data_IF_122356705934
#
_entry.id   IF_122356705934
#
_cell.length_a   1.000
_cell.length_b   1.000
_cell.length_c   1.000
_cell.angle_alpha   90.00
_cell.angle_beta   90.00
_cell.angle_gamma   90.00
#
_symmetry.space_group_name_H-M   'P 1'
#
loop_
_entity.id
_entity.type
_entity.pdbx_description
1 polymer ?
#
# COMPACT_ATOMS: atom_id res chain seq x y z
N UNK A 1 11.96 -14.96 -19.50
CA UNK A 1 12.40 -15.92 -18.65
C UNK A 1 11.97 -17.11 -17.49
N UNK A 2 11.83 -18.00 -17.54
CA UNK A 2 11.72 -18.76 -16.59
C UNK A 2 11.78 -19.12 -15.67
N UNK A 3 11.67 -18.31 -14.40
CA UNK A 3 12.31 -18.66 -13.32
C UNK A 3 11.79 -19.78 -12.44
N UNK A 4 12.87 -20.72 -12.21
CA UNK A 4 12.34 -21.95 -11.96
C UNK A 4 13.07 -21.87 -10.09
N UNK A 5 12.20 -22.20 -9.16
CA UNK A 5 12.40 -22.38 -7.84
C UNK A 5 12.60 -23.52 -7.58
N UNK A 6 13.93 -23.58 -6.86
CA UNK A 6 15.16 -24.93 -6.33
C UNK A 6 14.34 -24.83 -5.07
N UNK A 7 13.53 -25.86 -4.87
CA UNK A 7 12.93 -25.97 -3.00
C UNK A 7 14.24 -27.31 -2.95
N UNK A 8 15.39 -26.52 -1.87
CA UNK A 8 15.94 -27.27 -0.88
C UNK A 8 16.04 -28.10 0.28
N UNK A 9 14.93 -28.90 0.56
CA UNK A 9 14.39 -29.85 1.64
C UNK A 9 16.08 -30.64 2.00
N UNK A 10 15.84 -30.14 3.24
CA UNK A 10 17.30 -30.83 3.96
C UNK A 10 16.47 -32.23 4.77
N UNK A 11 16.82 -33.18 4.11
CA UNK A 11 16.51 -34.45 5.18
C UNK A 11 17.41 -34.90 6.11
N UNK A 12 17.14 -34.85 7.23
CA UNK A 12 18.41 -35.30 8.64
C UNK A 12 17.75 -36.86 8.63
N UNK A 13 18.76 -37.54 8.20
CA UNK A 13 19.11 -39.01 9.12
C UNK A 13 18.68 -39.21 10.09
N UNK A 14 18.06 -40.16 11.20
CA UNK A 14 18.00 -40.33 11.99
C UNK A 14 18.95 -41.60 12.34
N UNK A 15 19.69 -41.57 13.12
CA UNK A 15 20.20 -42.95 13.34
C UNK A 15 19.47 -43.66 14.24
N UNK A 16 19.66 -44.99 14.16
CA UNK A 16 18.88 -46.02 15.18
C UNK A 16 19.29 -46.47 15.87
N UNK A 17 20.06 -46.24 17.23
CA UNK A 17 20.70 -46.87 17.99
C UNK A 17 20.16 -47.90 19.11
N UNK A 18 20.04 -48.92 19.27
CA UNK A 18 19.01 -49.62 20.67
C UNK A 18 20.14 -49.60 21.74
N UNK A 19 19.22 -49.06 22.67
CA UNK A 19 19.21 -49.39 24.63
C UNK A 19 18.08 -49.51 24.69
N UNK A 20 17.53 -50.36 25.98
CA UNK A 20 16.78 -50.49 26.29
C UNK A 20 16.91 -49.67 28.12
N UNK A 21 15.51 -49.50 27.95
CA UNK A 21 14.55 -49.24 29.13
C UNK A 21 13.80 -47.45 29.56
N UNK A 22 12.64 -47.83 29.78
CA UNK A 22 11.89 -46.60 29.80
C UNK A 22 12.30 -45.11 30.73
N UNK A 23 12.85 -44.44 30.10
CA UNK A 23 12.97 -42.86 30.70
C UNK A 23 12.20 -42.29 30.46
N UNK A 24 11.62 -40.98 31.35
CA UNK A 24 10.60 -40.13 31.14
C UNK A 24 10.93 -39.43 29.73
N UNK A 25 9.98 -38.83 29.11
CA UNK A 25 10.23 -38.05 27.88
C UNK A 25 10.09 -36.98 28.11
N UNK A 26 11.23 -36.08 28.47
CA UNK A 26 11.34 -34.32 28.28
C UNK A 26 10.95 -34.03 27.32
N UNK A 27 9.79 -32.99 26.85
CA UNK A 27 9.24 -32.34 25.80
C UNK A 27 10.15 -31.79 25.09
N UNK A 28 11.42 -32.11 23.78
CA UNK A 28 12.22 -31.49 23.11
C UNK A 28 11.35 -30.30 21.93
N UNK A 29 10.95 -28.77 22.29
CA UNK A 29 10.66 -28.07 21.06
C UNK A 29 11.90 -27.81 20.22
N UNK A 30 11.60 -28.31 18.87
CA UNK A 30 12.30 -28.06 18.03
C UNK A 30 11.62 -26.70 16.85
N UNK A 31 12.76 -25.61 16.96
CA UNK A 31 11.79 -24.68 16.34
C UNK A 31 12.83 -24.36 15.04
N UNK A 32 12.36 -24.70 13.88
CA UNK A 32 12.87 -24.15 12.82
C UNK A 32 12.83 -23.21 12.02
N UNK A 33 13.90 -22.48 11.72
CA UNK A 33 13.29 -21.07 11.03
C UNK A 33 13.87 -20.92 9.68
N UNK A 34 12.62 -20.61 8.71
CA UNK A 34 12.97 -20.35 7.26
C UNK A 34 13.01 -18.76 7.24
N UNK A 35 14.11 -18.41 6.78
CA UNK A 35 14.17 -17.33 6.05
C UNK A 35 14.12 -17.23 4.54
N UNK A 36 13.05 -16.59 4.30
CA UNK A 36 12.56 -16.35 2.65
C UNK A 36 13.44 -14.44 2.33
N UNK A 37 14.27 -14.78 1.09
CA UNK A 37 14.86 -13.41 1.18
C UNK A 37 14.85 -13.04 -0.13
N UNK A 38 13.92 -11.90 -0.29
CA UNK A 38 13.83 -10.92 -1.59
C UNK A 38 14.42 -10.11 -1.18
N UNK A 39 14.76 -8.97 -2.25
CA UNK A 39 15.70 -7.92 -1.97
C UNK A 39 14.86 -6.40 -1.38
N UNK A 40 13.78 -6.63 -1.00
CA UNK A 40 12.77 -5.11 -0.12
C UNK A 40 12.89 -5.83 1.22
N UNK A 41 12.51 -7.20 1.21
CA UNK A 41 11.48 -7.59 2.68
C UNK A 41 12.72 -8.48 3.45
N UNK A 42 12.52 -8.62 4.81
CA UNK A 42 12.87 -9.78 5.33
C UNK A 42 11.53 -10.46 6.37
N UNK A 43 11.20 -11.69 5.88
CA UNK A 43 10.02 -12.16 6.47
C UNK A 43 10.71 -13.03 7.44
N UNK A 44 10.15 -13.09 8.84
CA UNK A 44 10.45 -14.10 10.12
C UNK A 44 9.22 -15.33 9.91
N UNK A 45 8.91 -16.26 9.54
CA UNK A 45 8.33 -17.22 9.83
C UNK A 45 8.65 -18.17 10.92
N UNK A 46 8.35 -18.15 12.44
CA UNK A 46 7.95 -19.48 13.31
C UNK A 46 7.00 -20.03 12.69
N UNK A 47 7.50 -21.66 12.68
CA UNK A 47 6.85 -22.79 12.34
C UNK A 47 6.99 -23.34 13.75
N UNK A 48 5.80 -23.75 14.47
CA UNK A 48 5.64 -24.63 15.86
C UNK A 48 5.24 -25.67 15.32
N UNK A 49 6.33 -27.25 15.06
CA UNK A 49 5.37 -27.96 15.41
C UNK A 49 5.30 -28.60 16.50
N UNK A 50 4.83 -29.11 16.92
CA UNK A 50 4.35 -30.08 18.00
C UNK A 50 3.72 -31.44 17.21
N UNK A 51 4.12 -32.12 18.51
CA UNK A 51 4.13 -33.91 18.33
C UNK A 51 3.41 -34.53 19.62
N UNK A 52 2.28 -35.05 18.94
CA UNK A 52 1.45 -35.84 20.14
C UNK A 52 2.07 -37.23 20.58
N UNK A 53 1.68 -37.77 21.20
CA UNK A 53 2.55 -39.18 21.77
C UNK A 53 2.02 -40.15 20.66
N UNK A 54 1.34 -40.03 19.90
CA UNK A 54 1.02 -40.82 18.51
C UNK A 54 1.12 -40.40 17.19
N UNK A 55 2.24 -39.75 16.98
CA UNK A 55 2.98 -39.80 16.00
C UNK A 55 2.47 -39.38 15.22
N UNK A 56 1.54 -38.42 14.90
CA UNK A 56 0.95 -38.04 13.97
C UNK A 56 0.62 -36.82 13.58
N UNK A 57 1.52 -35.98 12.66
CA UNK A 57 2.16 -34.47 12.40
C UNK A 57 0.43 -34.25 12.35
N UNK A 58 -0.16 -32.94 13.17
CA UNK A 58 -0.67 -32.29 12.43
C UNK A 58 -0.54 -30.77 11.42
N UNK A 59 -1.08 -30.74 10.75
CA UNK A 59 -0.92 -29.12 9.89
C UNK A 59 -0.78 -28.15 11.13
N UNK A 60 0.55 -27.22 11.02
CA UNK A 60 0.70 -26.27 12.14
C UNK A 60 -0.26 -24.74 11.62
N UNK A 61 -1.25 -23.99 12.43
CA UNK A 61 -1.66 -22.89 12.38
C UNK A 61 -0.28 -21.83 12.47
N UNK A 62 -0.72 -20.94 11.54
CA UNK A 62 -0.35 -19.58 10.91
C UNK A 62 -0.43 -18.75 11.80
N UNK A 63 0.01 -18.15 13.21
CA UNK A 63 -0.56 -17.41 13.94
C UNK A 63 0.57 -15.83 13.47
N UNK A 64 -0.07 -14.80 13.12
CA UNK A 64 0.42 -13.12 13.47
C UNK A 64 1.12 -13.26 14.52
N UNK A 65 1.60 -13.05 14.97
CA UNK A 65 1.86 -12.43 16.29
C UNK A 65 2.90 -11.40 16.49
N UNK A 66 2.42 -9.45 16.13
CA UNK A 66 3.42 -8.87 16.60
C UNK A 66 4.23 -8.81 17.96
N UNK A 67 5.04 -9.18 18.37
CA UNK A 67 5.29 -9.11 19.58
C UNK A 67 6.59 -8.23 19.82
N UNK A 68 6.63 -6.84 19.79
CA UNK A 68 7.63 -6.06 20.49
C UNK A 68 7.41 -5.67 21.81
N UNK A 69 8.24 -6.47 22.19
CA UNK A 69 8.82 -6.09 23.79
C UNK A 69 10.46 -6.65 23.76
N UNK A 70 10.82 -5.27 23.78
CA UNK A 70 12.60 -5.07 23.51
C UNK A 70 12.99 -4.36 24.98
N UNK A 71 12.85 -4.91 26.24
CA UNK A 71 13.89 -4.48 27.13
C UNK A 71 15.72 -4.35 26.79
N UNK A 72 16.07 -3.04 27.31
CA UNK A 72 17.65 -3.06 27.74
C UNK A 72 18.39 -3.01 26.73
N UNK A 73 19.16 -1.99 26.15
CA UNK A 73 20.71 -1.77 25.90
C UNK A 73 20.44 -0.37 26.55
N UNK A 74 21.06 -0.02 27.31
CA UNK A 74 21.81 1.13 27.58
C UNK A 74 22.82 1.55 27.14
N UNK A 75 22.88 2.30 26.67
CA UNK A 75 23.82 3.11 25.47
C UNK A 75 24.42 4.67 25.71
N UNK A 76 25.18 4.93 26.76
CA UNK A 76 25.43 6.39 26.91
C UNK A 76 26.27 6.93 25.90
N UNK A 77 25.35 8.44 25.61
CA UNK A 77 25.78 9.44 24.57
C UNK A 77 26.25 11.02 25.61
N UNK A 78 27.26 11.24 25.04
CA UNK A 78 28.09 12.61 25.77
C UNK A 78 27.25 13.79 24.81
N UNK A 79 26.99 14.56 25.65
CA UNK A 79 27.30 15.93 25.18
C UNK A 79 26.84 16.99 23.74
N UNK A 80 25.95 17.61 23.82
CA UNK A 80 25.86 19.04 23.60
C UNK A 80 26.29 19.36 21.76
N UNK A 81 25.55 19.67 21.16
CA UNK A 81 25.75 20.01 19.59
C UNK A 81 24.29 20.98 19.41
N UNK A 82 24.73 22.14 19.65
CA UNK A 82 22.87 22.74 19.37
C UNK A 82 22.13 22.78 18.35
N UNK A 83 21.20 21.83 17.80
CA UNK A 83 20.33 21.46 17.03
C UNK A 83 19.58 23.26 16.48
N UNK A 84 19.90 23.65 15.60
CA UNK A 84 19.20 24.62 14.51
C UNK A 84 17.61 24.18 14.20
N UNK A 85 16.76 23.93 14.95
CA UNK A 85 15.66 23.81 14.78
C UNK A 85 15.43 24.41 13.38
N UNK A 86 15.37 23.74 11.95
CA UNK A 86 14.67 24.53 10.95
C UNK A 86 13.43 25.10 11.07
N UNK A 87 13.41 26.49 10.96
CA UNK A 87 12.12 27.80 10.63
C UNK A 87 11.20 26.47 10.02
N UNK A 88 10.40 26.53 10.31
CA UNK A 88 8.84 25.67 9.73
C UNK A 88 8.26 26.63 8.97
N UNK A 89 8.63 26.74 7.89
CA UNK A 89 8.24 28.23 7.11
C UNK A 89 6.70 27.61 6.22
N UNK A 90 6.20 29.26 7.22
CA UNK A 90 4.84 28.80 6.87
C UNK A 90 4.12 28.43 5.17
N UNK A 91 2.74 27.25 5.47
CA UNK A 91 2.34 26.93 4.34
C UNK A 91 2.31 28.44 3.54
N UNK A 92 3.28 28.51 1.85
CA UNK A 92 2.38 29.74 1.24
C UNK A 92 1.17 29.44 1.02
N UNK A 93 0.28 30.04 0.97
CA UNK A 93 -1.00 29.50 0.35
C UNK A 93 -1.47 29.91 -0.77
N UNK A 94 -1.12 29.10 -1.78
CA UNK A 94 -1.37 29.20 -3.01
C UNK A 94 -3.03 29.17 -3.54
N UNK A 95 -3.28 30.26 -3.77
CA UNK A 95 -4.69 30.64 -4.40
C UNK A 95 -5.30 29.29 -5.03
N UNK A 96 -6.36 28.31 -4.82
CA UNK A 96 -6.58 27.90 -5.55
C UNK A 96 -7.77 28.62 -6.87
N UNK A 97 -7.01 27.39 -7.97
CA UNK A 97 -7.62 28.02 -9.42
C UNK A 97 -9.27 28.07 -9.45
N UNK A 98 -9.81 29.36 -10.01
CA UNK A 98 -11.31 29.45 -9.57
C UNK A 98 -12.21 28.92 -10.71
N UNK A 99 -11.41 27.63 -11.29
CA UNK A 99 -12.18 26.38 -11.92
C UNK A 99 -12.22 25.63 -10.65
N UNK A 100 -11.26 25.22 -9.80
CA UNK A 100 -12.01 24.09 -9.00
C UNK A 100 -13.20 24.59 -7.76
N UNK A 101 -13.75 23.66 -7.62
CA UNK A 101 -15.23 23.79 -7.55
C UNK A 101 -15.47 22.64 -6.09
N UNK A 102 -15.65 21.57 -6.20
CA UNK A 102 -15.91 20.21 -6.14
C UNK A 102 -15.01 19.53 -5.43
N UNK A 103 -13.56 19.93 -4.77
CA UNK A 103 -12.75 19.13 -4.67
C UNK A 103 -12.52 19.86 -3.53
N UNK A 104 -11.93 18.98 -2.22
CA UNK A 104 -11.56 19.60 -0.64
C UNK A 104 -10.13 20.01 -0.96
N UNK A 105 -9.31 21.13 -0.27
CA UNK A 105 -8.02 21.63 -0.42
C UNK A 105 -8.14 20.88 1.23
N UNK A 106 -6.71 19.95 1.18
CA UNK A 106 -6.15 19.55 2.46
C UNK A 106 -4.97 20.23 2.95
N UNK A 107 -4.63 20.83 2.19
CA UNK A 107 -3.57 21.36 2.34
C UNK A 107 -2.25 20.82 1.94
N UNK A 108 -0.98 21.38 2.93
CA UNK A 108 0.45 20.55 2.33
C UNK A 108 0.84 20.68 1.05
N UNK A 109 1.49 20.13 1.05
CA UNK A 109 2.70 19.81 -0.32
C UNK A 109 2.10 18.54 -1.57
N UNK A 110 2.15 19.10 -2.46
CA UNK A 110 1.60 17.60 -3.50
C UNK A 110 2.39 16.90 -3.30
N UNK A 111 2.27 15.71 -2.93
CA UNK A 111 2.63 14.30 -3.11
C UNK A 111 3.06 14.06 -4.49
N UNK A 112 4.28 13.93 -5.00
CA UNK A 112 4.70 13.71 -6.30
C UNK A 112 5.78 11.91 -6.34
N UNK A 113 5.33 11.68 -7.11
CA UNK A 113 6.63 10.13 -7.69
C UNK A 113 7.22 10.62 -8.85
N UNK A 114 8.77 10.16 -8.48
CA UNK A 114 9.57 10.82 -9.60
C UNK A 114 9.85 12.45 -10.21
N UNK A 115 9.10 13.03 -8.89
CA UNK A 115 9.59 14.05 -9.14
C UNK A 115 7.90 15.05 -9.71
N UNK A 116 7.29 13.94 -10.40
CA UNK A 116 5.74 13.70 -10.89
C UNK A 116 4.94 14.09 -10.16
N UNK A 117 3.96 15.08 -10.44
CA UNK A 117 2.56 14.75 -9.31
C UNK A 117 1.52 13.16 -9.40
N UNK A 118 1.36 12.97 -8.35
CA UNK A 118 0.56 11.63 -8.59
C UNK A 118 -1.13 11.60 -8.13
N UNK A 119 -1.82 11.06 -9.28
CA UNK A 119 -3.05 11.11 -9.16
C UNK A 119 -3.46 10.06 -9.20
N UNK A 120 -4.70 9.55 -8.28
CA UNK A 120 -5.78 8.52 -8.41
C UNK A 120 -7.21 8.53 -8.27
N UNK A 121 -7.45 7.77 -8.48
CA UNK A 121 -9.45 7.45 -8.43
C UNK A 121 -9.48 5.76 -8.08
N UNK A 122 -10.35 5.73 -7.31
CA UNK A 122 -10.31 4.18 -6.50
C UNK A 122 -12.20 4.09 -6.93
N UNK A 123 -12.65 3.29 -7.19
CA UNK A 123 -13.47 2.67 -7.93
C UNK A 123 -14.01 1.12 -7.61
N UNK A 124 -15.26 0.48 -8.16
CA UNK A 124 -15.53 -0.42 -8.21
C UNK A 124 -16.79 -0.97 -9.24
N UNK A 125 -16.66 -2.01 -10.19
CA UNK A 125 -16.90 -2.32 -11.20
C UNK A 125 -18.96 -2.44 -10.86
N UNK A 126 -19.15 -2.61 -9.43
CA UNK A 126 -20.77 -2.37 -9.27
C UNK A 126 -20.78 -1.02 -8.40
N UNK A 127 -20.51 -0.33 -9.13
CA UNK A 127 -21.01 1.00 -8.92
C UNK A 127 -21.15 1.72 -9.48
N UNK A 128 -22.31 2.56 -9.72
CA UNK A 128 -23.16 3.41 -11.00
C UNK A 128 -22.92 4.70 -10.75
N UNK A 129 -22.50 5.29 -9.96
CA UNK A 129 -21.85 6.53 -9.55
C UNK A 129 -20.15 6.61 -10.43
N UNK A 130 -19.36 5.64 -10.50
CA UNK A 130 -18.25 5.22 -10.91
C UNK A 130 -18.04 4.84 -12.22
N UNK A 131 -19.16 4.21 -12.86
CA UNK A 131 -19.09 4.23 -14.19
C UNK A 131 -19.49 5.63 -15.22
N UNK A 132 -19.98 6.66 -14.37
CA UNK A 132 -20.40 7.73 -14.91
C UNK A 132 -18.54 8.70 -15.19
N UNK A 133 -17.89 8.26 -14.13
CA UNK A 133 -16.71 9.29 -13.94
C UNK A 133 -15.51 8.66 -14.40
N UNK A 134 -15.53 7.61 -14.31
CA UNK A 134 -14.26 6.45 -14.77
C UNK A 134 -13.85 7.30 -16.35
N UNK A 135 -14.37 6.75 -16.98
CA UNK A 135 -14.12 7.30 -18.23
C UNK A 135 -13.60 8.81 -18.78
N UNK A 136 -13.85 9.94 -18.05
CA UNK A 136 -13.66 11.19 -18.01
C UNK A 136 -12.35 11.09 -16.86
N UNK A 137 -12.22 10.45 -16.49
CA UNK A 137 -11.09 10.49 -15.12
C UNK A 137 -9.90 10.00 -16.08
N UNK A 138 -9.73 8.76 -16.43
CA UNK A 138 -9.11 7.85 -17.66
C UNK A 138 -8.87 8.40 -18.87
N UNK A 139 -9.05 9.10 -19.78
CA UNK A 139 -9.30 9.82 -20.57
C UNK A 139 -7.95 10.88 -19.94
N UNK A 140 -8.51 11.84 -19.14
CA UNK A 140 -7.48 13.12 -18.62
C UNK A 140 -6.49 12.81 -18.47
N UNK A 141 -6.87 11.30 -17.44
CA UNK A 141 -4.77 11.20 -16.52
C UNK A 141 -4.09 10.18 -17.82
N UNK A 142 -4.43 9.39 -18.99
CA UNK A 142 -3.91 9.37 -19.89
C UNK A 142 -3.53 10.24 -20.98
N UNK A 143 -3.38 11.06 -20.93
CA UNK A 143 -3.38 12.31 -21.68
C UNK A 143 -2.09 13.31 -20.88
N UNK A 144 -2.26 13.00 -19.55
CA UNK A 144 -1.22 13.92 -18.81
C UNK A 144 0.01 12.93 -18.84
N UNK A 145 -0.11 11.56 -18.43
CA UNK A 145 0.53 10.69 -18.39
C UNK A 145 1.37 10.12 -19.64
N UNK A 146 1.10 10.29 -21.14
CA UNK A 146 1.46 10.29 -22.27
C UNK A 146 2.37 11.47 -22.61
N UNK A 147 2.12 12.66 -21.96
CA UNK A 147 2.87 13.87 -22.07
C UNK A 147 4.21 13.86 -21.16
N UNK A 148 3.88 12.27 -19.86
CA UNK A 148 4.80 12.63 -19.04
C UNK A 148 5.06 13.49 -17.92
N UNK A 149 3.64 14.51 -18.03
CA UNK A 149 3.92 15.02 -16.89
C UNK A 149 3.03 14.83 -15.12
N UNK A 150 2.68 13.33 -15.64
CA UNK A 150 1.88 12.96 -14.14
C UNK A 150 2.39 11.74 -14.12
N UNK A 151 2.19 11.23 -12.71
CA UNK A 151 1.52 9.74 -12.56
C UNK A 151 0.25 9.86 -11.89
N UNK A 152 -0.59 8.57 -12.45
CA UNK A 152 -1.72 8.61 -12.45
C UNK A 152 -1.97 6.76 -12.34
N UNK A 153 -2.93 6.94 -11.32
CA UNK A 153 -3.90 4.92 -11.52
C UNK A 153 -5.73 5.51 -11.07
N UNK A 154 -5.67 4.35 -11.46
CA UNK A 154 -7.64 4.00 -11.56
C UNK A 154 -7.36 2.97 -11.16
N UNK A 155 -7.58 3.00 -9.53
CA UNK A 155 -7.34 1.32 -8.70
C UNK A 155 -9.16 0.68 -8.69
N UNK A 156 -9.88 0.00 -9.30
CA UNK A 156 -10.75 -0.75 -9.30
C UNK A 156 -10.86 -2.30 -8.20
N UNK A 157 -11.34 -1.86 -6.91
CA UNK A 157 -11.16 -2.58 -5.57
C UNK A 157 -11.77 -3.86 -5.61
N UNK A 158 -12.92 -4.96 -6.30
CA UNK A 158 -13.33 -5.30 -6.56
C UNK A 158 -12.44 -6.73 -7.46
N UNK A 159 -11.84 -5.95 -8.57
CA UNK A 159 -10.59 -6.68 -9.10
C UNK A 159 -9.09 -6.74 -8.63
N UNK A 160 -8.98 -5.86 -7.90
CA UNK A 160 -7.46 -5.82 -7.71
C UNK A 160 -6.43 -5.05 -8.94
N UNK A 161 -7.47 -4.31 -9.64
CA UNK A 161 -6.55 -4.08 -10.99
C UNK A 161 -6.41 -2.40 -10.79
N UNK A 162 -5.22 -1.62 -11.77
CA UNK A 162 -5.37 -0.76 -12.35
C UNK A 162 -5.83 -0.36 -13.64
N UNK A 163 -6.35 0.47 -14.13
CA UNK A 163 -7.17 0.59 -15.27
C UNK A 163 -6.37 0.80 -16.25
N UNK A 164 -5.18 1.84 -16.28
CA UNK A 164 -4.61 2.51 -16.08
C UNK A 164 -3.26 2.06 -16.97
N UNK A 165 -3.11 0.68 -16.58
CA UNK A 165 -1.85 -0.08 -17.33
C UNK A 165 -2.65 -0.82 -18.37
N UNK A 166 -1.63 -1.56 -19.03
CA UNK A 166 -1.90 -3.01 -19.79
C UNK A 166 -1.70 -3.93 -19.15
N UNK A 167 -1.23 -4.27 -17.88
CA UNK A 167 -0.87 -5.38 -17.21
C UNK A 167 -2.03 -5.73 -16.26
N UNK A 168 -2.99 -6.91 -16.49
CA UNK A 168 -3.96 -6.44 -14.92
C UNK A 168 -3.00 -7.16 -13.80
N UNK A 169 -3.31 -6.34 -13.14
CA UNK A 169 -3.17 -6.49 -11.88
C UNK A 169 -3.62 -7.57 -10.80
N UNK A 170 -3.49 -8.48 -9.74
CA UNK A 170 -4.25 -9.49 -9.30
C UNK A 170 -3.88 -9.28 -7.05
N UNK A 171 -3.58 -7.55 -7.27
CA UNK A 171 -3.45 -7.23 -6.06
C UNK A 171 -3.25 -5.99 -6.29
N UNK A 172 -3.74 -4.68 -5.55
CA UNK A 172 -3.21 -3.28 -4.66
C UNK A 172 -2.34 -3.25 -3.97
N UNK A 173 -1.43 -2.73 -3.94
CA UNK A 173 -0.16 -2.54 -2.72
C UNK A 173 -0.83 -1.65 -1.90
N UNK A 174 -0.79 -2.32 -0.65
CA UNK A 174 -0.88 -2.20 1.14
C UNK A 174 -0.70 -0.14 0.78
N UNK A 175 0.02 0.27 0.76
CA UNK A 175 0.15 1.65 0.36
C UNK A 175 -1.40 2.26 -0.34
N UNK A 176 -1.82 1.46 -1.28
CA UNK A 176 -2.99 2.27 -1.85
C UNK A 176 -4.33 2.22 -1.20
N UNK A 177 -4.24 0.99 -0.54
CA UNK A 177 -5.65 1.73 0.77
C UNK A 177 -5.46 2.35 2.03
N UNK A 178 -4.39 2.39 2.49
CA UNK A 178 -3.33 3.34 3.16
C UNK A 178 -3.94 5.07 2.51
N UNK A 179 -3.90 5.24 1.72
CA UNK A 179 -4.39 6.68 0.62
C UNK A 179 -5.62 6.57 0.72
N UNK A 180 -6.57 5.58 0.30
CA UNK A 180 -7.55 5.60 0.20
C UNK A 180 -8.60 6.05 1.48
N UNK A 181 -7.74 4.92 2.93
CA UNK A 181 -8.65 5.36 4.00
C UNK A 181 -8.56 6.51 4.76
N UNK A 182 -7.11 7.17 5.05
CA UNK A 182 -6.63 8.40 5.18
C UNK A 182 -7.65 9.43 4.61
N UNK A 183 -7.61 9.18 3.25
CA UNK A 183 -8.22 10.25 2.47
C UNK A 183 -9.23 10.60 2.22
N UNK A 184 -9.90 9.17 3.04
CA UNK A 184 -11.56 8.77 2.70
C UNK A 184 -12.13 8.36 4.25
N UNK A 185 -12.76 9.41 4.78
CA UNK A 185 -13.60 8.43 6.23
C UNK A 185 -14.60 7.71 5.80
N UNK A 186 -15.65 8.12 5.32
CA UNK A 186 -16.51 7.21 4.46
C UNK A 186 -16.63 6.11 3.87
N UNK A 187 -15.09 6.28 3.51
CA UNK A 187 -14.73 4.56 2.96
C UNK A 187 -15.65 4.49 1.02
N UNK A 188 -16.63 5.32 0.72
CA UNK A 188 -17.08 5.24 -0.24
C UNK A 188 -16.52 5.92 -1.70
N UNK A 189 -16.61 5.22 -2.94
CA UNK A 189 -16.42 5.03 -4.29
C UNK A 189 -17.40 5.95 -5.04
N UNK A 190 -17.09 6.66 -6.19
CA UNK A 190 -15.91 6.79 -6.52
C UNK A 190 -15.23 7.99 -5.43
N UNK A 191 -13.60 7.74 -5.42
CA UNK A 191 -12.95 8.60 -4.62
C UNK A 191 -11.57 9.47 -5.20
N UNK A 192 -11.44 10.53 -5.39
CA UNK A 192 -10.48 10.93 -6.32
C UNK A 192 -9.37 11.68 -5.02
N UNK A 193 -7.80 11.78 -5.52
CA UNK A 193 -6.95 11.71 -4.89
C UNK A 193 -5.86 12.48 -5.53
N UNK A 194 -6.08 13.87 -6.13
CA UNK A 194 -5.15 14.63 -6.54
C UNK A 194 -3.92 14.89 -5.69
N UNK A 195 -2.48 14.41 -6.16
CA UNK A 195 -1.56 14.64 -5.29
C UNK A 195 -1.71 15.06 -3.70
N UNK A 196 -2.08 13.97 -3.29
CA UNK A 196 -2.69 13.79 -1.87
C UNK A 196 -3.02 15.33 -0.83
N UNK A 197 -3.38 16.12 -1.80
CA UNK A 197 -3.72 17.47 -1.04
C UNK A 197 -5.33 17.76 -1.45
N UNK A 198 -5.80 17.90 -2.98
CA UNK A 198 -7.12 17.66 -3.09
C UNK A 198 -7.68 16.50 -3.47
N UNK A 199 -9.29 16.58 -2.66
CA UNK A 199 -9.82 15.20 -2.73
C UNK A 199 -11.15 15.55 -2.80
N UNK A 200 -12.04 14.57 -3.41
CA UNK A 200 -13.35 14.30 -3.53
C UNK A 200 -13.82 12.76 -3.61
N UNK A 201 -15.08 12.99 -2.47
CA UNK A 201 -15.78 12.19 -2.45
C UNK A 201 -17.06 12.02 -3.47
N UNK A 202 -17.34 10.71 -4.06
CA UNK A 202 -18.69 11.11 -5.28
C UNK A 202 -18.03 11.83 -6.69
N UNK A 203 -19.01 11.85 -7.41
CA UNK A 203 -18.48 13.18 -8.44
C UNK A 203 -19.88 14.52 -8.49
N UNK A 204 -18.57 15.23 -9.04
CA UNK A 204 -19.59 16.78 -8.44
C UNK A 204 -19.97 17.48 -9.71
N UNK A 205 -20.43 16.88 -11.40
CA UNK A 205 -21.35 17.10 -11.98
C UNK A 205 -22.34 16.06 -12.43
N UNK A 206 -22.20 14.82 -11.92
CA UNK A 206 -22.98 14.12 -12.44
C UNK A 206 -24.25 14.25 -12.28
N UNK A 207 -24.96 15.08 -11.48
CA UNK A 207 -26.76 15.42 -10.77
C UNK A 207 -26.98 16.05 -12.33
N UNK A 208 -26.08 16.54 -13.12
CA UNK A 208 -26.73 17.47 -14.00
C UNK A 208 -26.08 17.00 -15.24
N UNK A 209 -25.67 15.94 -15.65
CA UNK A 209 -24.82 15.02 -16.57
C UNK A 209 -24.02 16.00 -17.52
N UNK A 210 -23.39 16.90 -16.47
CA UNK A 210 -22.19 18.02 -17.19
C UNK A 210 -20.88 17.39 -17.02
N UNK A 211 -20.65 16.37 -18.13
CA UNK A 211 -19.20 15.69 -17.90
C UNK A 211 -18.17 16.66 -18.13
N UNK A 212 -18.57 17.99 -19.50
CA UNK A 212 -17.68 18.51 -19.41
C UNK A 212 -16.76 19.41 -18.44
N UNK A 213 -17.72 20.11 -17.39
CA UNK A 213 -16.87 20.60 -16.29
C UNK A 213 -16.58 19.31 -15.42
N UNK A 214 -16.80 18.07 -15.61
CA UNK A 214 -16.07 17.19 -14.65
C UNK A 214 -14.47 17.08 -14.79
N UNK A 215 -14.59 17.18 -16.42
CA UNK A 215 -13.24 16.93 -17.52
C UNK A 215 -11.84 18.48 -16.87
N UNK A 216 -13.21 19.29 -17.08
CA UNK A 216 -12.42 20.71 -16.44
C UNK A 216 -11.60 20.97 -15.80
N UNK A 217 -12.11 20.46 -14.31
CA UNK A 217 -12.06 20.17 -13.47
C UNK A 217 -10.89 19.55 -12.79
N UNK A 218 -10.76 18.59 -13.43
CA UNK A 218 -9.82 17.46 -13.10
C UNK A 218 -8.43 18.13 -13.89
N UNK A 219 -8.46 18.54 -15.26
CA UNK A 219 -7.37 19.34 -15.60
C UNK A 219 -6.46 20.59 -15.08
N UNK A 220 -7.57 21.65 -14.70
CA UNK A 220 -7.43 22.72 -13.45
C UNK A 220 -7.06 22.26 -12.37
N UNK A 221 -7.08 20.86 -12.02
CA UNK A 221 -6.69 20.32 -11.15
C UNK A 221 -4.53 20.06 -11.20
N UNK A 222 -4.94 19.30 -12.24
CA UNK A 222 -3.34 18.60 -12.76
C UNK A 222 -2.61 20.06 -12.87
N UNK A 223 -3.37 20.58 -13.88
CA UNK A 223 -2.65 22.13 -14.34
C UNK A 223 -1.98 22.65 -13.19
N UNK A 224 -2.76 23.04 -12.42
CA UNK A 224 -2.16 23.63 -10.71
C UNK A 224 -1.18 23.38 -10.10
N UNK A 225 -1.27 22.08 -10.08
CA UNK A 225 0.08 20.74 -9.41
C UNK A 225 1.22 20.90 -10.46
N UNK A 226 1.37 20.83 -11.62
CA UNK A 226 2.18 21.10 -12.24
C UNK A 226 2.85 22.30 -12.36
N UNK A 227 2.38 23.52 -12.13
CA UNK A 227 2.03 24.68 -11.96
C UNK A 227 3.06 25.31 -10.66
N UNK A 228 3.15 24.70 -9.88
CA UNK A 228 3.33 25.10 -8.39
C UNK A 228 4.47 24.40 -7.84
#
# INVERSE_FOLDING_TARGET
>A
MRVTYAVVVLTTILVCGCVSKPARVDESSTTTTLRVLNEDYVWRIKVQNSTNNQGKISHGEVSHGVDGSVDGLNMNFGSEGASQTPATSAPTSTTLDSRIKTFEDRGGSVCRVDGKPIIRMYSKNSCHNCEWSAPIFDRVASEYMEKGLIKAHHWVFDVEDDTLTERMERSMPDGEYEVFYEGNEIRTVPYFSFGCRFTRVGNGYQVRDDKEKEEEEYRALIEQMISG
#
